data_IF_430454651442
#
_entry.id   IF_430454651442
#
_cell.length_a   1.000
_cell.length_b   1.000
_cell.length_c   1.000
_cell.angle_alpha   90.00
_cell.angle_beta   90.00
_cell.angle_gamma   90.00
#
_symmetry.space_group_name_H-M   'P 1'
#
loop_
_entity.id
_entity.type
_entity.pdbx_description
1 polymer ?
#
# COMPACT_ATOMS: atom_id res chain seq x y z
N UNK A 1 30.91 43.55 -3.11
CA UNK A 1 30.26 42.87 -2.77
C UNK A 1 29.21 42.10 -2.93
N UNK A 2 29.18 42.26 -4.06
CA UNK A 2 27.88 41.57 -4.90
C UNK A 2 28.05 40.20 -5.54
N UNK A 3 29.50 39.90 -6.08
CA UNK A 3 30.31 38.38 -6.54
C UNK A 3 29.86 37.18 -5.46
N UNK A 4 30.56 37.88 -4.38
CA UNK A 4 30.48 36.54 -2.98
C UNK A 4 29.18 36.11 -2.57
N UNK A 5 28.17 37.08 -2.94
CA UNK A 5 26.58 36.77 -2.53
C UNK A 5 25.93 35.88 -3.70
N UNK A 6 26.22 36.24 -4.51
CA UNK A 6 25.53 34.97 -5.80
C UNK A 6 26.47 33.82 -6.25
N UNK A 7 28.00 33.88 -5.46
CA UNK A 7 28.25 32.47 -5.72
C UNK A 7 28.06 31.47 -3.99
N UNK A 8 27.68 32.15 -3.06
CA UNK A 8 26.81 31.34 -2.52
C UNK A 8 25.28 30.96 -1.86
N UNK A 9 24.78 32.00 -2.80
CA UNK A 9 23.17 31.52 -3.49
C UNK A 9 23.52 30.33 -4.19
N UNK A 10 24.38 30.08 -5.11
CA UNK A 10 24.68 29.46 -6.34
C UNK A 10 24.66 27.71 -5.92
N UNK A 11 25.50 28.16 -4.52
CA UNK A 11 25.95 26.90 -4.20
C UNK A 11 25.20 26.43 -3.01
N UNK A 12 24.40 27.17 -2.44
CA UNK A 12 23.39 26.41 -1.79
C UNK A 12 22.59 26.27 -2.76
N UNK A 13 21.88 26.35 -3.60
CA UNK A 13 20.88 25.54 -4.68
C UNK A 13 21.57 24.22 -5.42
N UNK A 14 22.73 24.40 -5.57
CA UNK A 14 23.28 22.88 -6.00
C UNK A 14 23.57 22.13 -4.96
N UNK A 15 23.82 22.61 -3.86
CA UNK A 15 23.76 21.55 -2.43
C UNK A 15 22.32 21.18 -2.11
N UNK A 16 21.13 22.11 -2.36
CA UNK A 16 19.84 21.52 -2.24
C UNK A 16 19.20 20.24 -3.01
N UNK A 17 19.87 21.07 -4.63
CA UNK A 17 19.18 20.16 -5.47
C UNK A 17 19.81 18.98 -5.84
N UNK A 18 21.36 18.61 -5.42
CA UNK A 18 22.27 17.23 -5.22
C UNK A 18 21.64 16.58 -4.00
N UNK A 19 21.13 17.03 -2.93
CA UNK A 19 20.51 16.72 -1.62
C UNK A 19 19.51 16.06 -1.75
N UNK A 20 18.17 16.50 -2.49
CA UNK A 20 16.66 16.23 -3.22
C UNK A 20 16.98 14.96 -4.05
N UNK A 21 18.28 15.25 -5.05
CA UNK A 21 18.56 13.61 -6.00
C UNK A 21 18.92 12.31 -5.39
N UNK A 22 19.92 12.98 -4.01
CA UNK A 22 20.38 11.72 -3.27
C UNK A 22 19.39 10.91 -2.72
N UNK A 23 18.42 11.62 -2.15
CA UNK A 23 17.00 10.64 -1.50
C UNK A 23 16.49 10.15 -2.08
N UNK A 24 16.17 10.43 -3.36
CA UNK A 24 15.31 9.57 -4.49
C UNK A 24 15.76 8.35 -5.25
N UNK A 25 17.29 8.50 -5.44
CA UNK A 25 18.41 7.31 -5.91
C UNK A 25 18.32 6.10 -4.73
N UNK A 26 18.34 6.46 -3.34
CA UNK A 26 18.43 5.16 -2.29
C UNK A 26 16.87 4.66 -2.07
N UNK A 27 15.72 5.24 -2.59
CA UNK A 27 14.33 4.25 -2.24
C UNK A 27 14.44 2.89 -3.90
N UNK A 28 14.96 3.66 -4.69
CA UNK A 28 15.19 2.69 -5.72
C UNK A 28 16.17 1.90 -5.87
N UNK A 29 16.82 1.66 -5.33
CA UNK A 29 18.16 1.02 -5.44
C UNK A 29 18.04 -0.57 -4.51
N UNK A 30 16.66 -0.70 -4.03
CA UNK A 30 16.48 -1.64 -2.79
C UNK A 30 15.37 -2.48 -4.36
N UNK A 31 14.95 -2.23 -5.38
CA UNK A 31 13.90 -2.55 -6.32
C UNK A 31 14.83 -3.06 -7.74
N UNK A 32 14.20 -4.29 -7.92
CA UNK A 32 15.08 -5.35 -8.87
C UNK A 32 14.24 -5.74 -9.92
N UNK A 33 14.45 -5.85 -11.02
CA UNK A 33 13.49 -6.75 -12.27
C UNK A 33 13.87 -7.71 -12.03
N UNK A 34 13.13 -8.82 -12.01
CA UNK A 34 13.48 -10.43 -12.14
C UNK A 34 12.55 -11.19 -12.74
N UNK A 35 13.00 -11.89 -13.42
CA UNK A 35 12.80 -13.23 -14.55
C UNK A 35 11.13 -13.72 -14.75
N UNK A 36 10.38 -13.36 -15.67
CA UNK A 36 8.85 -13.84 -15.45
C UNK A 36 8.82 -14.89 -16.80
N UNK A 37 7.95 -16.02 -16.43
CA UNK A 37 7.60 -16.86 -17.06
C UNK A 37 6.84 -16.42 -18.27
N UNK A 38 5.96 -15.33 -18.45
CA UNK A 38 4.73 -15.18 -19.06
C UNK A 38 5.67 -13.34 -19.76
N UNK A 39 4.55 -12.83 -20.63
CA UNK A 39 5.10 -11.92 -21.34
C UNK A 39 3.44 -11.17 -21.25
N UNK A 40 2.27 -11.81 -20.46
CA UNK A 40 1.15 -10.73 -20.29
C UNK A 40 1.43 -9.68 -19.45
N UNK A 41 -0.13 -8.76 -19.40
CA UNK A 41 -0.32 -7.72 -18.18
C UNK A 41 0.18 -8.61 -17.00
N UNK A 42 0.48 -8.31 -16.21
CA UNK A 42 0.19 -8.89 -14.78
C UNK A 42 -0.63 -7.73 -13.98
N UNK A 43 -1.57 -7.92 -13.01
CA UNK A 43 -2.42 -7.32 -12.25
C UNK A 43 -2.62 -7.41 -11.11
N UNK A 44 -2.67 -7.82 -10.33
CA UNK A 44 -2.37 -8.33 -9.04
C UNK A 44 -1.00 -9.01 -8.44
N UNK A 45 -0.48 -8.75 -7.98
CA UNK A 45 -0.32 -9.92 -6.40
C UNK A 45 -0.29 -9.95 -5.17
N UNK A 46 -0.24 -11.33 -4.92
CA UNK A 46 -0.55 -11.42 -3.75
C UNK A 46 0.66 -12.33 -2.95
N UNK A 47 1.32 -12.04 -1.64
CA UNK A 47 2.20 -12.67 -0.94
C UNK A 47 1.45 -13.04 0.16
N UNK A 48 1.32 -14.28 0.75
CA UNK A 48 1.48 -14.71 2.67
C UNK A 48 2.44 -14.46 2.98
N UNK A 49 4.15 -14.56 2.74
CA UNK A 49 5.01 -14.16 3.05
C UNK A 49 6.33 -13.58 1.88
N UNK A 50 7.46 -13.51 2.80
CA UNK A 50 8.76 -13.23 1.45
C UNK A 50 9.09 -14.20 0.89
N UNK A 51 8.70 -15.71 0.57
CA UNK A 51 9.09 -16.65 -0.28
C UNK A 51 7.66 -17.18 -1.05
N UNK A 52 7.12 -16.79 -0.54
CA UNK A 52 5.39 -17.59 -1.24
C UNK A 52 4.44 -16.67 -1.49
N UNK A 53 4.31 -16.58 -3.09
CA UNK A 53 3.16 -15.68 -3.53
C UNK A 53 2.60 -15.83 -5.23
N UNK A 54 1.63 -15.19 -5.23
CA UNK A 54 1.08 -15.24 -6.43
C UNK A 54 0.53 -14.12 -7.54
N UNK A 55 0.97 -14.47 -8.61
CA UNK A 55 0.92 -13.25 -9.33
C UNK A 55 -0.07 -13.47 -10.49
N UNK A 56 -1.42 -13.02 -10.42
CA UNK A 56 -2.29 -12.79 -11.58
C UNK A 56 -2.34 -12.10 -12.95
N UNK A 57 -3.05 -11.84 -14.09
CA UNK A 57 -3.34 -11.01 -15.13
C UNK A 57 -4.20 -11.28 -15.95
N UNK A 58 -3.55 -10.97 -17.19
CA UNK A 58 -4.79 -11.45 -18.39
C UNK A 58 -4.07 -12.80 -18.88
N UNK A 59 -5.49 -12.98 -19.80
CA UNK A 59 -5.72 -14.37 -20.25
C UNK A 59 -5.36 -15.58 -19.55
N UNK A 60 -6.17 -15.38 -18.20
CA UNK A 60 -6.24 -16.65 -17.24
C UNK A 60 -4.78 -16.86 -16.70
N UNK A 61 -3.82 -15.55 -16.34
CA UNK A 61 -2.78 -15.71 -16.43
C UNK A 61 -2.91 -16.43 -14.66
N UNK A 62 -1.99 -17.17 -14.17
CA UNK A 62 -1.80 -17.19 -12.29
C UNK A 62 -0.44 -17.79 -12.45
N UNK A 63 0.91 -17.11 -12.11
CA UNK A 63 1.88 -17.58 -11.75
C UNK A 63 2.35 -18.08 -10.49
N UNK A 64 3.09 -18.46 -9.76
CA UNK A 64 3.16 -18.80 -8.26
C UNK A 64 4.46 -18.86 -8.24
N UNK A 65 5.31 -18.38 -7.02
CA UNK A 65 6.46 -18.86 -6.72
C UNK A 65 6.81 -19.32 -5.02
N UNK A 66 7.32 -19.96 -5.09
CA UNK A 66 7.76 -20.77 -3.32
C UNK A 66 9.48 -20.17 -2.98
N UNK A 67 10.16 -19.28 -3.60
CA UNK A 67 11.06 -18.86 -3.20
C UNK A 67 11.76 -17.40 -3.51
N UNK A 68 10.78 -16.44 -3.55
CA UNK A 68 10.70 -15.31 -3.37
C UNK A 68 11.10 -14.83 -4.67
N UNK A 69 10.15 -15.10 -5.24
CA UNK A 69 10.47 -14.69 -7.00
C UNK A 69 11.72 -15.12 -8.03
N UNK A 70 12.65 -15.92 -7.09
CA UNK A 70 13.48 -16.40 -7.82
C UNK A 70 13.29 -17.39 -8.69
N UNK A 71 12.35 -18.60 -8.87
CA UNK A 71 12.03 -19.35 -9.46
C UNK A 71 9.77 -18.89 -9.85
N UNK A 72 9.46 -18.95 -11.41
CA UNK A 72 7.94 -19.34 -10.99
C UNK A 72 7.30 -20.10 -11.55
N UNK A 73 6.30 -20.94 -11.48
CA UNK A 73 6.10 -22.30 -11.77
C UNK A 73 4.08 -21.48 -12.76
N UNK A 74 3.88 -21.42 -13.92
CA UNK A 74 3.18 -21.15 -14.15
C UNK A 74 1.94 -22.05 -13.84
N UNK A 75 0.79 -21.70 -13.47
CA UNK A 75 -0.70 -22.50 -13.32
C UNK A 75 -1.53 -22.51 -14.60
N UNK A 76 -2.26 -23.97 -14.61
CA UNK A 76 -3.52 -23.65 -15.43
C UNK A 76 -4.55 -23.50 -14.50
N UNK A 77 -5.46 -22.38 -14.94
CA UNK A 77 -6.69 -21.49 -14.33
C UNK A 77 -7.77 -22.39 -15.28
N UNK A 78 -7.50 -22.69 -16.41
CA UNK A 78 -8.43 -23.19 -17.31
C UNK A 78 -9.57 -21.65 -17.42
N UNK A 79 -9.21 -20.82 -17.42
CA UNK A 79 -10.05 -19.48 -17.81
C UNK A 79 -9.24 -19.06 -18.66
N UNK A 80 -10.00 -18.40 -19.72
CA UNK A 80 -9.17 -17.25 -20.96
C UNK A 80 -9.54 -15.80 -20.55
N UNK A 81 -9.93 -15.23 -19.80
CA UNK A 81 -10.27 -13.86 -18.87
C UNK A 81 -9.29 -13.74 -17.91
N UNK A 82 -9.22 -12.24 -18.39
CA UNK A 82 -8.47 -11.94 -17.08
C UNK A 82 -8.78 -12.42 -15.92
N UNK A 83 -8.00 -12.99 -14.73
CA UNK A 83 -8.01 -12.87 -13.28
C UNK A 83 -7.99 -11.10 -12.47
N UNK A 84 -9.31 -11.06 -12.27
CA UNK A 84 -9.44 -9.69 -11.93
C UNK A 84 -9.12 -9.71 -10.17
N UNK A 85 -8.93 -10.13 -9.35
CA UNK A 85 -8.03 -10.64 -7.84
C UNK A 85 -8.16 -12.33 -7.70
N UNK A 86 -6.87 -11.77 -6.75
CA UNK A 86 -6.54 -13.77 -6.56
C UNK A 86 -6.28 -13.11 -4.91
N UNK A 87 -6.82 -14.19 -3.79
CA UNK A 87 -6.69 -14.38 -2.62
C UNK A 87 -6.15 -15.55 -2.00
N UNK A 88 -5.44 -15.68 -0.89
CA UNK A 88 -4.88 -16.96 -0.30
C UNK A 88 -4.99 -16.83 1.49
N UNK A 89 -5.53 -17.85 2.09
CA UNK A 89 -5.61 -17.79 3.58
C UNK A 89 -4.14 -18.32 3.95
N UNK A 90 -3.73 -19.40 3.04
CA UNK A 90 -2.52 -20.11 3.24
C UNK A 90 -1.59 -20.28 1.76
N UNK A 91 -0.33 -21.31 1.94
CA UNK A 91 0.27 -21.32 0.95
C UNK A 91 -0.77 -22.86 0.01
N UNK A 92 -1.79 -23.01 0.29
CA UNK A 92 -2.13 -24.17 -0.60
C UNK A 92 -3.96 -23.91 -0.95
N UNK A 93 -4.75 -22.66 -0.14
CA UNK A 93 -6.10 -22.58 -0.06
C UNK A 93 -6.51 -20.90 -0.39
N UNK A 94 -6.88 -20.96 -1.73
CA UNK A 94 -7.01 -19.97 -2.07
C UNK A 94 -8.35 -19.79 -2.99
N UNK A 95 -8.41 -18.59 -3.78
CA UNK A 95 -9.47 -18.16 -4.40
C UNK A 95 -8.83 -16.88 -5.42
N UNK A 96 -9.57 -17.02 -6.47
CA UNK A 96 -9.45 -16.02 -7.60
C UNK A 96 -10.62 -15.54 -8.31
N UNK A 97 -11.22 -14.69 -8.73
CA UNK A 97 -12.28 -14.26 -10.04
C UNK A 97 -11.95 -13.57 -11.07
N UNK A 98 -12.37 -14.29 -12.05
CA UNK A 98 -12.31 -14.06 -13.41
C UNK A 98 -13.41 -13.54 -14.07
N UNK A 99 -13.47 -12.50 -15.12
CA UNK A 99 -14.78 -12.67 -16.15
C UNK A 99 -14.68 -13.83 -17.26
N UNK A 100 -15.91 -14.67 -17.60
CA UNK A 100 -16.32 -15.33 -18.54
C UNK A 100 -16.48 -14.53 -19.85
N UNK A 101 -16.02 -14.79 -20.90
CA UNK A 101 -16.01 -13.94 -22.42
C UNK A 101 -16.68 -15.37 -23.50
N UNK A 102 -17.67 -14.82 -23.87
CA UNK A 102 -18.13 -15.55 -25.30
C UNK A 102 -17.21 -15.80 -26.03
N UNK A 103 -16.67 -17.11 -27.05
CA UNK A 103 -15.82 -17.31 -27.88
C UNK A 103 -15.97 -16.54 -28.93
N UNK A 104 -17.02 -16.33 -29.40
CA UNK A 104 -17.42 -15.27 -30.63
C UNK A 104 -17.64 -13.91 -30.67
N UNK A 105 -17.70 -13.42 -29.50
CA UNK A 105 -18.24 -12.11 -29.96
C UNK A 105 -17.52 -10.80 -27.91
N UNK A 106 -16.43 -10.94 -27.82
CA UNK A 106 -15.93 -10.47 -27.09
C UNK A 106 -16.86 -10.05 -25.73
N UNK A 107 -17.76 -10.28 -25.74
CA UNK A 107 -19.25 -10.04 -24.73
C UNK A 107 -18.79 -10.78 -23.43
N UNK A 108 -19.09 -10.41 -22.19
CA UNK A 108 -18.92 -11.05 -20.89
C UNK A 108 -20.02 -11.91 -20.84
N UNK A 109 -19.61 -13.02 -20.03
CA UNK A 109 -20.90 -13.74 -19.91
C UNK A 109 -21.49 -13.95 -18.38
N UNK A 110 -20.38 -13.84 -17.66
CA UNK A 110 -20.41 -13.38 -15.87
C UNK A 110 -19.27 -13.62 -15.49
N UNK A 111 -19.46 -14.37 -14.34
CA UNK A 111 -17.96 -13.84 -13.57
C UNK A 111 -17.53 -15.39 -13.03
N UNK A 112 -16.59 -15.79 -13.51
CA UNK A 112 -15.64 -17.40 -12.76
C UNK A 112 -15.62 -17.11 -11.62
N UNK A 113 -16.10 -18.15 -10.56
CA UNK A 113 -14.67 -18.00 -8.97
C UNK A 113 -14.42 -19.35 -9.47
N UNK A 114 -12.91 -19.07 -9.08
CA UNK A 114 -11.86 -20.15 -8.86
C UNK A 114 -11.42 -20.46 -6.92
N UNK A 115 -11.17 -21.63 -7.19
CA UNK A 115 -10.98 -22.43 -5.81
C UNK A 115 -9.82 -23.31 -6.10
N UNK A 116 -9.15 -23.06 -5.08
CA UNK A 116 -7.48 -24.21 -4.53
C UNK A 116 -7.91 -24.82 -3.32
N UNK A 117 -7.27 -25.92 -3.51
CA UNK A 117 -6.61 -26.43 -2.03
C UNK A 117 -5.39 -27.42 -2.31
N UNK A 118 -4.52 -26.63 -3.13
CA UNK A 118 -3.43 -27.65 -3.55
C UNK A 118 -2.85 -26.46 -3.84
N UNK A 119 -2.41 -25.19 -3.74
CA UNK A 119 -1.77 -23.87 -3.68
C UNK A 119 -1.47 -23.44 -5.20
N UNK A 120 -2.97 -24.04 -5.80
CA UNK A 120 -3.43 -23.41 -7.64
C UNK A 120 -2.89 -24.71 -8.35
N UNK A 121 -2.42 -25.80 -8.16
CA UNK A 121 -1.69 -26.83 -8.66
C UNK A 121 -2.96 -27.01 -9.46
N UNK A 122 -4.01 -27.58 -8.69
CA UNK A 122 -5.18 -27.63 -9.53
C UNK A 122 -6.40 -26.63 -9.35
N UNK A 123 -7.03 -26.29 -10.07
CA UNK A 123 -8.09 -25.06 -9.79
C UNK A 123 -9.83 -25.64 -10.32
N UNK A 124 -10.42 -25.33 -8.92
CA UNK A 124 -12.06 -25.55 -9.41
C UNK A 124 -12.75 -24.60 -9.81
N UNK A 125 -13.05 -24.33 -11.01
CA UNK A 125 -14.22 -23.65 -11.71
C UNK A 125 -15.66 -23.44 -11.14
N UNK A 126 -15.78 -22.64 -10.61
CA UNK A 126 -17.73 -22.29 -10.51
C UNK A 126 -18.11 -21.06 -10.91
N UNK A 127 -19.31 -21.05 -11.77
CA UNK A 127 -19.40 -19.47 -12.19
C UNK A 127 -20.29 -19.03 -11.09
N UNK A 128 -20.55 -17.79 -10.87
CA UNK A 128 -21.14 -16.98 -10.15
C UNK A 128 -22.85 -17.20 -10.48
N UNK A 129 -23.75 -17.49 -10.16
CA UNK A 129 -25.58 -17.58 -10.13
C UNK A 129 -25.72 -16.56 -11.26
N UNK A 130 -25.54 -15.40 -10.79
CA UNK A 130 -26.20 -13.96 -11.50
C UNK A 130 -25.32 -13.47 -12.33
N UNK A 131 -25.34 -13.76 -13.48
CA UNK A 131 -24.69 -13.21 -14.87
C UNK A 131 -24.51 -11.87 -15.26
N UNK A 132 -25.51 -10.97 -14.93
CA UNK A 132 -25.32 -9.86 -14.68
C UNK A 132 -24.55 -9.17 -13.66
N UNK A 133 -24.14 -9.90 -12.83
CA UNK A 133 -23.13 -9.13 -12.14
C UNK A 133 -21.71 -10.14 -11.70
N UNK A 134 -20.90 -8.72 -12.50
CA UNK A 134 -19.39 -8.68 -12.62
C UNK A 134 -18.55 -8.56 -11.44
N UNK A 135 -17.96 -9.94 -10.76
CA UNK A 135 -17.14 -9.25 -9.59
C UNK A 135 -15.86 -9.17 -10.44
N UNK A 136 -15.02 -8.11 -8.96
CA UNK A 136 -13.96 -7.40 -9.53
C UNK A 136 -12.46 -7.74 -8.33
N UNK A 137 -13.42 -8.01 -7.26
CA UNK A 137 -12.18 -8.70 -6.20
C UNK A 137 -12.98 -9.94 -5.35
N UNK A 138 -11.91 -10.76 -4.91
CA UNK A 138 -12.00 -11.72 -3.46
C UNK A 138 -11.31 -11.41 -2.36
N UNK A 139 -11.93 -11.45 -1.28
CA UNK A 139 -11.26 -11.76 -0.20
C UNK A 139 -12.23 -12.80 0.91
N UNK A 140 -10.89 -13.66 1.43
CA UNK A 140 -11.38 -14.63 2.79
C UNK A 140 -10.43 -14.60 4.08
N UNK A 141 -11.75 -14.50 5.28
CA UNK A 141 -11.36 -13.93 6.30
C UNK A 141 -10.63 -15.16 6.96
N UNK A 142 -11.37 -16.81 6.11
CA UNK A 142 -10.82 -18.38 6.41
C UNK A 142 -11.47 -18.66 5.57
N UNK A 143 -11.23 -20.61 5.49
CA UNK A 143 -11.54 -21.08 4.43
C UNK A 143 -13.49 -20.94 4.66
N UNK A 144 -14.36 -20.56 5.31
CA UNK A 144 -15.78 -20.51 4.83
C UNK A 144 -16.28 -19.37 5.07
N UNK A 145 -15.48 -18.21 5.74
CA UNK A 145 -16.00 -17.09 5.30
C UNK A 145 -15.28 -16.06 4.56
N UNK A 146 -16.10 -15.48 3.25
CA UNK A 146 -15.23 -14.66 1.99
C UNK A 146 -16.32 -13.76 2.06
N UNK A 147 -15.87 -13.22 0.59
CA UNK A 147 -16.58 -11.75 -0.03
C UNK A 147 -16.11 -11.63 -1.27
N UNK A 148 -16.99 -11.54 -1.95
CA UNK A 148 -16.79 -10.69 -3.33
C UNK A 148 -17.43 -9.57 -3.60
N UNK A 149 -16.61 -8.76 -4.12
CA UNK A 149 -17.35 -7.05 -4.89
C UNK A 149 -16.97 -6.96 -6.00
N UNK A 150 -18.09 -6.02 -6.87
CA UNK A 150 -18.25 -6.29 -8.15
C UNK A 150 -19.22 -4.97 -8.60
N UNK A 151 -19.86 -5.09 -9.75
CA UNK A 151 -20.83 -4.37 -10.63
C UNK A 151 -21.85 -4.98 -10.80
N UNK A 152 -23.30 -4.57 -10.76
CA UNK A 152 -23.53 -3.27 -10.01
C UNK A 152 -23.27 -3.37 -8.72
N UNK A 153 -23.05 -2.41 -7.97
CA UNK A 153 -22.61 -1.73 -6.63
C UNK A 153 -22.73 -3.18 -5.46
N UNK A 154 -22.46 -4.47 -5.39
CA UNK A 154 -23.07 -5.53 -4.36
C UNK A 154 -21.62 -5.70 -3.74
N UNK A 155 -21.69 -6.32 -2.81
CA UNK A 155 -20.94 -6.69 -1.94
C UNK A 155 -21.77 -8.23 -1.53
N UNK A 156 -20.93 -9.39 -1.75
CA UNK A 156 -21.76 -10.56 -1.44
C UNK A 156 -21.05 -11.61 -0.24
N UNK A 157 -21.40 -12.01 -0.12
CA UNK A 157 -20.97 -13.26 1.59
C UNK A 157 -21.35 -14.67 1.37
N UNK A 158 -19.98 -15.24 1.62
CA UNK A 158 -19.96 -16.53 1.82
C UNK A 158 -19.83 -16.79 3.43
N UNK A 159 -20.45 -18.13 3.86
CA UNK A 159 -20.45 -18.60 5.14
C UNK A 159 -20.01 -20.36 5.14
N UNK A 160 -19.55 -20.74 3.92
CA UNK A 160 -19.62 -22.23 3.19
C UNK A 160 -18.34 -22.21 2.21
N UNK A 161 -17.39 -21.66 2.06
CA UNK A 161 -16.39 -21.63 1.02
C UNK A 161 -16.26 -21.22 -0.39
N UNK A 162 -17.41 -20.62 -0.44
CA UNK A 162 -17.88 -19.97 -2.00
C UNK A 162 -18.62 -21.11 -2.61
N UNK A 163 -19.57 -21.75 -1.71
CA UNK A 163 -20.01 -22.53 -2.57
C UNK A 163 -21.89 -22.07 -2.65
N UNK A 164 -21.99 -20.86 -2.08
CA UNK A 164 -23.16 -20.23 -1.74
C UNK A 164 -22.94 -18.73 -1.53
N UNK A 165 -23.42 -17.97 -2.06
CA UNK A 165 -23.27 -16.22 -1.83
C UNK A 165 -24.69 -15.34 -1.71
N UNK A 166 -24.45 -14.80 -0.83
CA UNK A 166 -25.89 -13.57 -0.34
C UNK A 166 -25.20 -12.16 0.01
N UNK A 167 -26.04 -11.30 -0.74
CA UNK A 167 -25.84 -9.77 -0.61
C UNK A 167 -25.85 -9.75 0.59
N UNK A 168 -24.89 -8.90 1.23
CA UNK A 168 -24.22 -8.10 2.40
C UNK A 168 -25.63 -6.63 2.33
N UNK A 169 -25.66 -6.49 3.90
CA UNK A 169 -26.34 -5.24 3.71
C UNK A 169 -25.45 -3.79 3.55
N UNK A 170 -26.60 -3.12 2.68
CA UNK A 170 -25.27 -1.11 2.80
C UNK A 170 -26.49 -0.46 3.37
N UNK A 171 -25.40 0.32 4.79
CA UNK A 171 -25.92 1.52 4.97
C UNK A 171 -26.06 2.25 4.10
N UNK A 172 -26.32 2.70 2.99
CA UNK A 172 -26.07 4.12 2.43
C UNK A 172 -27.04 4.69 1.33
N UNK A 173 -27.81 5.89 1.19
CA UNK A 173 -28.26 6.34 -0.17
C UNK A 173 -27.55 6.45 -1.41
N UNK A 174 -26.21 5.37 -1.54
CA UNK A 174 -25.55 5.26 -2.67
C UNK A 174 -26.47 5.10 -3.99
N UNK A 175 -25.58 5.31 -4.81
CA UNK A 175 -26.07 4.70 -6.70
C UNK A 175 -25.72 3.99 -6.22
N UNK A 176 -26.43 2.86 -6.62
CA UNK A 176 -26.38 1.30 -6.67
C UNK A 176 -25.71 0.66 -8.12
N UNK A 177 -25.09 1.52 -8.73
CA UNK A 177 -24.74 1.05 -9.80
C UNK A 177 -22.72 0.69 -10.22
N UNK A 178 -22.51 1.82 -8.80
CA UNK A 178 -20.87 1.98 -9.00
C UNK A 178 -20.01 0.71 -8.76
N UNK A 179 -18.76 0.17 -9.66
CA UNK A 179 -18.14 -0.99 -8.87
C UNK A 179 -17.85 -0.81 -7.74
N UNK A 180 -17.26 -2.07 -7.07
CA UNK A 180 -16.43 -2.73 -5.77
C UNK A 180 -15.12 -3.29 -6.40
N UNK A 181 -13.99 -2.21 -6.15
CA UNK A 181 -13.07 -2.97 -6.63
C UNK A 181 -11.87 -3.38 -6.38
N UNK A 182 -11.86 -3.64 -5.05
CA UNK A 182 -11.31 -3.91 -3.45
C UNK A 182 -11.58 -4.21 -2.21
N UNK A 183 -11.82 -5.28 -1.72
CA UNK A 183 -12.21 -5.69 -0.35
C UNK A 183 -10.59 -6.18 0.76
N UNK A 184 -10.78 -5.27 1.77
CA UNK A 184 -9.40 -6.03 2.54
C UNK A 184 -9.90 -5.64 3.90
N UNK A 185 -9.67 -6.71 4.93
CA UNK A 185 -10.07 -6.75 6.01
C UNK A 185 -8.47 -6.75 7.32
N UNK A 186 -8.88 -5.95 7.92
CA UNK A 186 -7.24 -5.80 8.86
C UNK A 186 -7.80 -6.81 9.71
N UNK A 187 -9.06 -7.39 10.69
CA UNK A 187 -9.29 -8.12 11.81
C UNK A 187 -10.56 -8.74 11.24
N UNK A 188 -11.51 -9.61 12.08
CA UNK A 188 -12.06 -10.04 11.97
C UNK A 188 -13.55 -9.57 11.81
N UNK A 189 -13.25 -8.40 12.10
CA UNK A 189 -14.58 -7.31 12.43
C UNK A 189 -14.78 -6.25 11.50
N UNK A 190 -13.63 -5.50 11.34
CA UNK A 190 -13.02 -4.59 10.59
C UNK A 190 -12.83 -4.51 9.17
N UNK A 191 -13.68 -3.87 8.28
CA UNK A 191 -13.02 -4.33 6.80
C UNK A 191 -13.16 -3.00 6.07
N UNK A 192 -12.63 -2.74 5.07
CA UNK A 192 -12.79 -1.56 4.12
C UNK A 192 -13.25 -2.35 2.89
N UNK A 193 -13.89 -1.24 1.90
CA UNK A 193 -13.93 -1.77 0.28
C UNK A 193 -13.77 -0.50 -0.41
N UNK A 194 -13.77 -0.26 -1.09
CA UNK A 194 -13.47 0.85 -2.78
C UNK A 194 -13.75 0.49 -4.11
N UNK A 195 -14.21 1.48 -4.72
CA UNK A 195 -14.19 1.24 -5.72
C UNK A 195 -14.84 2.88 -6.39
N UNK A 196 -15.62 2.82 -7.29
CA UNK A 196 -16.83 3.77 -7.87
C UNK A 196 -16.49 4.01 -9.64
N UNK A 197 -16.81 5.36 -10.07
CA UNK A 197 -16.62 5.04 -11.93
C UNK A 197 -16.37 6.49 -11.76
N UNK A 198 -15.53 6.23 -12.95
CA UNK A 198 -14.81 7.66 -13.69
C UNK A 198 -15.78 8.69 -14.00
N UNK A 199 -15.55 10.11 -13.11
CA UNK A 199 -16.17 11.53 -13.88
C UNK A 199 -17.55 11.69 -12.88
N UNK A 200 -18.15 10.45 -12.17
CA UNK A 200 -19.14 10.03 -11.66
C UNK A 200 -18.70 10.11 -9.64
N UNK A 201 -18.10 9.12 -9.29
CA UNK A 201 -18.36 9.24 -8.01
C UNK A 201 -16.67 8.19 -7.80
N UNK A 202 -15.73 8.57 -6.70
CA UNK A 202 -14.98 7.50 -5.94
C UNK A 202 -15.81 7.08 -4.59
N UNK A 203 -16.20 6.03 -4.10
CA UNK A 203 -16.63 5.47 -3.15
C UNK A 203 -15.96 4.66 -2.23
N UNK A 204 -16.37 4.95 -1.03
CA UNK A 204 -15.17 3.84 0.30
C UNK A 204 -16.41 3.00 0.69
N UNK A 205 -16.34 1.67 1.08
CA UNK A 205 -17.56 1.22 2.49
C UNK A 205 -16.39 0.53 3.67
N UNK A 206 -17.19 0.77 4.83
CA UNK A 206 -16.11 0.10 5.92
C UNK A 206 -17.49 -0.81 6.79
N UNK A 207 -16.91 -1.59 7.02
CA UNK A 207 -17.75 -2.19 7.96
C UNK A 207 -17.15 -2.55 9.60
N UNK A 208 -17.91 -2.59 10.48
CA UNK A 208 -16.92 -3.44 11.63
C UNK A 208 -17.79 -3.94 12.34
N UNK A 209 -18.55 -4.88 11.80
CA UNK A 209 -19.08 -5.97 12.24
C UNK A 209 -19.24 -7.49 11.27
N UNK A 210 -17.79 -8.00 11.41
CA UNK A 210 -17.43 -8.60 10.43
C UNK A 210 -18.43 -8.86 8.90
N UNK A 211 -18.54 -7.59 8.02
CA UNK A 211 -19.46 -7.64 6.93
C UNK A 211 -20.57 -7.56 6.55
N UNK A 212 -21.31 -8.04 7.61
CA UNK A 212 -22.81 -7.90 8.08
C UNK A 212 -23.48 -6.43 7.36
N UNK A 213 -22.77 -5.46 7.56
CA UNK A 213 -23.39 -4.22 7.13
C UNK A 213 -22.45 -3.22 6.97
N UNK A 214 -22.15 -2.83 6.03
CA UNK A 214 -21.15 -2.28 5.31
C UNK A 214 -21.89 -0.22 4.99
N UNK A 215 -21.04 0.51 5.58
CA UNK A 215 -21.36 1.88 5.31
C UNK A 215 -20.79 2.92 4.44
N UNK A 216 -21.40 3.21 3.15
CA UNK A 216 -20.63 3.77 2.24
C UNK A 216 -20.72 5.27 1.98
N UNK A 217 -19.83 5.31 1.89
CA UNK A 217 -19.07 7.25 1.47
C UNK A 217 -18.81 7.38 0.31
N UNK A 218 -19.03 8.56 -0.28
CA UNK A 218 -18.44 9.27 -1.23
C UNK A 218 -17.71 10.50 -1.35
N UNK A 219 -16.04 10.23 -1.52
CA UNK A 219 -14.81 10.79 -0.95
C UNK A 219 -14.74 11.49 -2.68
N UNK A 220 -14.99 11.02 -3.66
CA UNK A 220 -14.13 11.55 -4.60
C UNK A 220 -14.85 11.48 -5.94
N UNK A 221 -14.93 12.75 -7.55
CA UNK A 221 -15.67 12.42 -8.76
C UNK A 221 -14.78 11.07 -9.26
N UNK A 222 -12.97 10.92 -8.77
CA UNK A 222 -12.90 9.47 -9.35
C UNK A 222 -12.87 8.39 -8.48
N UNK A 223 -12.88 6.84 -9.30
CA UNK A 223 -12.56 5.75 -8.26
C UNK A 223 -11.52 5.96 -7.63
N UNK A 224 -11.61 4.52 -6.83
CA UNK A 224 -10.37 3.68 -5.71
C UNK A 224 -10.08 2.90 -6.48
N UNK A 225 -8.83 2.44 -6.05
CA UNK A 225 -8.79 1.00 -6.94
C UNK A 225 -8.09 -0.33 -5.99
N UNK A 226 -7.57 0.77 -4.85
CA UNK A 226 -6.59 -0.50 -4.02
C UNK A 226 -7.00 0.19 -1.93
N UNK A 227 -6.50 -0.85 -1.47
CA UNK A 227 -6.69 -0.49 -0.19
C UNK A 227 -5.78 -0.73 0.69
N UNK A 228 -4.69 -0.17 1.49
CA UNK A 228 -4.21 -0.95 2.64
C UNK A 228 -3.94 -0.13 4.26
N UNK A 229 -3.66 -0.87 5.10
CA UNK A 229 -3.68 -0.58 6.53
C UNK A 229 -2.96 -0.79 7.35
N UNK A 230 -2.87 0.33 8.70
CA UNK A 230 -1.48 -0.55 9.25
C UNK A 230 -2.35 -0.58 10.92
N UNK A 231 -3.77 -0.06 10.92
CA UNK A 231 -4.41 -0.52 11.98
C UNK A 231 -6.11 -0.55 11.89
N UNK A 232 -7.07 -1.17 12.46
CA UNK A 232 -8.59 -0.97 12.31
C UNK A 232 -8.89 0.50 11.93
N UNK A 233 -8.30 1.46 12.49
CA UNK A 233 -8.21 2.66 12.69
C UNK A 233 -7.81 3.62 10.97
N UNK A 234 -6.63 3.24 10.87
CA UNK A 234 -6.14 3.94 9.98
C UNK A 234 -5.99 2.86 8.55
N UNK A 235 -6.57 3.89 7.60
CA UNK A 235 -6.43 2.90 6.35
C UNK A 235 -5.85 4.00 5.31
N UNK A 236 -5.10 3.91 4.03
CA UNK A 236 -5.03 4.41 3.14
C UNK A 236 -5.34 3.76 1.43
N UNK A 237 -6.16 4.39 0.64
CA UNK A 237 -6.15 4.08 -0.05
C UNK A 237 -6.14 4.70 -1.64
N UNK A 238 -5.51 4.10 -2.69
CA UNK A 238 -5.24 4.68 -3.73
C UNK A 238 -6.21 4.49 -5.20
N UNK A 239 -6.13 5.97 -5.72
CA UNK A 239 -7.44 5.92 -6.61
C UNK A 239 -6.70 7.22 -7.64
N UNK A 240 -7.52 7.62 -8.78
CA UNK A 240 -7.89 8.56 -9.21
C UNK A 240 -7.73 8.25 -10.61
N UNK A 241 -7.55 9.51 -11.85
CA UNK A 241 -8.47 9.11 -13.55
C UNK A 241 -7.19 9.59 -14.09
N UNK A 242 -7.24 9.36 -15.71
CA UNK A 242 -6.17 9.88 -16.61
C UNK A 242 -6.36 11.74 -16.61
N UNK A 243 -7.05 12.10 -16.41
CA UNK A 243 -7.34 13.53 -16.79
C UNK A 243 -7.19 14.00 -15.09
N UNK A 244 -7.25 13.84 -14.49
CA UNK A 244 -6.74 14.58 -12.78
C UNK A 244 -5.65 13.98 -11.83
N UNK A 245 -4.81 12.72 -12.59
CA UNK A 245 -4.09 12.10 -12.17
C UNK A 245 -4.33 10.85 -10.77
N UNK A 246 -3.37 10.66 -10.30
CA UNK A 246 -3.25 9.75 -9.02
C UNK A 246 -3.41 10.63 -8.03
N UNK A 247 -4.19 10.03 -7.19
CA UNK A 247 -5.50 10.19 -6.06
C UNK A 247 -5.25 9.72 -4.74
N UNK A 248 -5.38 9.88 -3.57
CA UNK A 248 -5.15 9.08 -1.91
C UNK A 248 -6.61 9.90 -0.92
N UNK A 249 -6.99 8.52 -0.89
CA UNK A 249 -8.18 9.09 0.47
C UNK A 249 -7.60 8.02 1.57
N UNK A 250 -7.72 8.36 3.26
CA UNK A 250 -7.18 8.59 4.17
C UNK A 250 -7.56 8.09 5.00
N UNK A 251 -8.06 7.90 6.13
CA UNK A 251 -8.43 7.68 7.51
C UNK A 251 -7.86 7.50 8.39
N UNK A 252 -8.19 7.89 9.87
CA UNK A 252 -7.27 7.90 11.49
C UNK A 252 -8.51 7.38 12.29
N UNK A 253 -9.36 7.27 11.87
CA UNK A 253 -10.95 6.88 12.69
C UNK A 253 -12.04 5.68 12.36
N UNK A 254 -11.31 5.19 11.38
CA UNK A 254 -12.47 3.97 11.06
C UNK A 254 -13.36 4.41 10.04
N UNK A 255 -12.74 5.47 8.94
CA UNK A 255 -13.92 5.74 7.88
C UNK A 255 -14.60 6.80 8.35
N UNK A 256 -14.74 7.19 9.87
CA UNK A 256 -15.48 8.31 10.35
C UNK A 256 -15.67 9.83 9.98
N UNK A 257 -14.31 9.59 9.38
CA UNK A 257 -13.88 11.45 8.47
C UNK A 257 -12.52 10.84 7.58
N UNK A 258 -13.04 11.17 6.16
CA UNK A 258 -12.11 11.04 5.38
C UNK A 258 -10.96 12.30 4.78
N UNK A 259 -9.73 12.13 4.72
CA UNK A 259 -9.26 12.88 3.91
C UNK A 259 -8.90 13.00 2.58
N UNK A 260 -9.35 13.31 1.48
CA UNK A 260 -9.30 12.98 0.35
C UNK A 260 -8.19 14.38 -0.61
N UNK A 261 -6.87 14.06 -1.37
CA UNK A 261 -5.91 14.70 -1.57
C UNK A 261 -5.49 13.60 -3.32
N UNK A 262 -5.47 14.93 -4.58
CA UNK A 262 -4.56 14.84 -5.72
C UNK A 262 -3.58 14.74 -6.07
N UNK A 263 -2.55 13.97 -5.91
CA UNK A 263 -1.20 13.85 -6.40
C UNK A 263 -0.62 14.92 -6.99
N UNK A 264 -1.18 15.39 -8.12
CA UNK A 264 -0.96 16.19 -9.09
C UNK A 264 0.45 15.02 -10.15
N UNK A 265 0.29 13.61 -10.48
CA UNK A 265 0.69 12.97 -11.10
C UNK A 265 -0.19 12.06 -12.11
N UNK A 266 0.60 12.27 -13.13
CA UNK A 266 -0.20 11.60 -14.07
C UNK A 266 -0.38 10.06 -13.91
N UNK A 267 -1.56 9.45 -14.50
CA UNK A 267 -2.02 7.86 -14.58
C UNK A 267 -2.70 7.23 -13.08
N UNK A 268 -3.58 6.11 -12.74
CA UNK A 268 -4.12 6.10 -11.54
C UNK A 268 -3.22 5.25 -10.82
N UNK A 269 -3.44 5.21 -9.67
CA UNK A 269 -2.90 4.49 -8.45
C UNK A 269 -3.60 3.86 -8.30
N UNK A 270 -3.31 2.48 -9.01
CA UNK A 270 -3.55 1.32 -8.94
C UNK A 270 -3.61 0.70 -7.91
N UNK A 271 -2.41 -0.05 -7.34
CA UNK A 271 -2.04 -0.68 -6.39
C UNK A 271 -1.37 -0.03 -5.17
N UNK A 272 -1.82 -0.47 -3.91
CA UNK A 272 -0.97 0.72 -2.42
C UNK A 272 -0.49 -0.68 -1.29
N UNK A 273 0.51 -0.11 -0.64
CA UNK A 273 0.71 -1.19 0.10
C UNK A 273 1.81 -0.28 0.93
N UNK A 274 1.47 -0.74 2.17
CA UNK A 274 2.40 -0.50 3.39
C UNK A 274 3.66 -1.54 3.56
N UNK A 275 4.95 -0.90 3.18
CA UNK A 275 5.79 -1.89 4.05
C UNK A 275 6.60 -1.30 5.63
N UNK A 276 6.22 -0.45 5.86
CA UNK A 276 6.20 0.12 7.41
C UNK A 276 5.13 0.77 7.75
N UNK A 277 4.69 0.97 8.77
CA UNK A 277 3.35 1.94 9.53
C UNK A 277 3.46 3.53 8.89
N UNK A 278 5.23 3.81 8.37
CA UNK A 278 4.94 4.90 8.07
C UNK A 278 5.14 4.72 6.53
N UNK A 279 5.70 3.85 5.78
CA UNK A 279 6.07 4.23 4.59
C UNK A 279 5.55 3.02 3.85
N UNK A 280 4.63 4.01 3.07
CA UNK A 280 3.60 3.28 1.86
C UNK A 280 3.91 4.26 0.39
N UNK A 281 3.47 2.53 -0.36
CA UNK A 281 4.38 2.45 -1.90
C UNK A 281 2.61 2.53 -2.77
N UNK A 282 2.86 3.16 -3.69
CA UNK A 282 1.66 3.15 -4.78
C UNK A 282 2.42 3.13 -6.22
N UNK A 283 1.66 1.85 -6.77
CA UNK A 283 1.91 1.88 -8.29
C UNK A 283 0.89 2.91 -8.70
N UNK A 284 1.85 3.53 -10.33
CA UNK A 284 1.30 4.36 -11.04
C UNK A 284 0.76 3.91 -12.75
N UNK A 285 -0.40 3.32 -12.84
CA UNK A 285 -0.68 2.49 -14.24
C UNK A 285 -0.14 3.61 -14.99
N UNK A 286 -0.06 3.56 -16.28
CA UNK A 286 0.44 4.58 -17.02
C UNK A 286 1.54 5.68 -17.22
N UNK A 287 1.74 5.48 -16.03
CA UNK A 287 2.98 6.80 -15.42
C UNK A 287 4.06 6.43 -15.38
N UNK A 288 4.35 5.59 -15.39
CA UNK A 288 6.04 4.66 -15.31
C UNK A 288 6.56 4.80 -14.30
N UNK A 289 5.69 5.28 -12.85
CA UNK A 289 6.17 5.82 -11.61
C UNK A 289 5.93 4.94 -10.35
N UNK A 290 6.46 4.55 -9.95
CA UNK A 290 6.09 4.22 -8.07
C UNK A 290 5.55 6.00 -7.16
N UNK A 291 4.76 5.79 -5.91
CA UNK A 291 4.35 6.89 -5.51
C UNK A 291 4.92 6.76 -4.09
N UNK A 292 5.90 7.18 -3.53
CA UNK A 292 6.39 7.04 -2.04
C UNK A 292 6.06 8.06 -0.88
N UNK A 293 5.23 7.54 0.10
CA UNK A 293 5.20 8.21 1.45
C UNK A 293 5.72 7.87 2.35
N UNK A 294 6.94 8.90 2.89
CA UNK A 294 7.37 7.95 4.81
C UNK A 294 6.89 8.94 5.99
N UNK A 295 5.34 8.84 5.10
CA UNK A 295 4.60 9.85 6.51
C UNK A 295 3.60 8.93 6.77
N UNK A 296 3.23 7.96 6.83
CA UNK A 296 2.12 7.17 6.64
C UNK A 296 0.50 7.46 5.82
N UNK A 297 1.16 7.88 4.81
CA UNK A 297 0.65 8.30 3.65
C UNK A 297 -0.07 9.73 3.83
N UNK A 298 0.55 10.88 4.38
CA UNK A 298 0.27 12.31 4.34
C UNK A 298 0.89 13.00 2.83
N UNK A 299 2.23 12.75 2.74
CA UNK A 299 2.60 13.13 1.45
C UNK A 299 3.32 12.40 0.72
N UNK A 300 3.30 12.48 -0.62
CA UNK A 300 3.95 11.87 -1.64
C UNK A 300 4.82 12.16 -2.60
N UNK A 301 6.03 11.02 -2.89
CA UNK A 301 6.74 11.62 -3.87
C UNK A 301 7.05 11.36 -4.90
N UNK A 302 6.97 11.34 -5.61
CA UNK A 302 7.02 10.23 -7.33
C UNK A 302 8.63 9.91 -7.83
N UNK A 303 8.58 8.38 -7.93
CA UNK A 303 10.00 8.03 -8.28
C UNK A 303 9.48 7.84 -10.01
N UNK A 304 10.13 7.35 -10.76
CA UNK A 304 10.44 6.39 -11.88
C UNK A 304 10.84 5.45 -11.39
N UNK A 305 9.74 4.51 -12.07
CA UNK A 305 10.28 2.77 -12.45
C UNK A 305 11.74 2.60 -12.97
N UNK A 306 12.55 1.30 -13.01
CA UNK A 306 13.76 1.42 -13.11
C UNK A 306 14.00 1.33 -14.75
N UNK A 307 12.87 0.75 -15.48
CA UNK A 307 13.09 0.96 -16.97
C UNK A 307 11.94 1.51 -17.41
N UNK A 308 11.05 2.72 -17.12
CA UNK A 308 10.14 2.95 -17.44
C UNK A 308 8.76 2.24 -17.66
N UNK A 309 8.73 1.55 -16.88
CA UNK A 309 7.49 0.10 -17.40
C UNK A 309 6.49 0.92 -16.65
N UNK A 310 5.29 0.64 -16.61
CA UNK A 310 4.03 1.05 -16.22
C UNK A 310 3.72 -0.35 -14.92
N UNK A 311 2.91 -0.11 -14.08
CA UNK A 311 2.85 -1.14 -12.68
C UNK A 311 1.48 -0.95 -12.22
N UNK A 312 1.16 -2.20 -11.95
CA UNK A 312 -0.44 -2.21 -11.62
C UNK A 312 -0.58 -2.41 -10.11
N UNK A 313 0.36 -3.46 -9.93
CA UNK A 313 0.06 -3.43 -8.24
C UNK A 313 1.76 -3.93 -7.01
N UNK A 314 1.48 -3.53 -5.90
CA UNK A 314 2.40 -3.47 -5.36
C UNK A 314 2.29 -4.23 -3.70
N UNK A 315 3.01 -5.42 -3.60
CA UNK A 315 2.88 -5.88 -1.81
C UNK A 315 3.65 -5.80 -1.05
N UNK A 316 3.96 -5.70 0.22
CA UNK A 316 4.66 -5.65 0.56
C UNK A 316 4.38 -7.32 2.04
N UNK A 317 4.47 -8.22 2.09
CA UNK A 317 4.66 -9.59 2.89
C UNK A 317 5.43 -9.15 4.06
N UNK A 318 6.28 -8.21 4.32
CA UNK A 318 6.92 -7.73 5.75
C UNK A 318 7.99 -6.87 5.23
N UNK A 319 8.64 -6.40 5.76
CA UNK A 319 9.38 -4.59 6.04
C UNK A 319 10.58 -5.13 5.16
N UNK A 320 11.10 -6.28 4.50
CA UNK A 320 12.02 -5.98 3.90
C UNK A 320 12.33 -6.39 2.68
N UNK A 321 11.05 -7.37 2.13
CA UNK A 321 10.95 -7.87 1.07
C UNK A 321 9.88 -7.14 0.39
N UNK A 322 9.56 -6.99 -0.76
CA UNK A 322 7.64 -6.29 -1.52
C UNK A 322 8.56 -7.04 -3.33
N UNK A 323 7.05 -7.15 -3.59
CA UNK A 323 7.15 -7.19 -4.75
C UNK A 323 5.94 -5.90 -5.55
N UNK A 324 6.44 -5.86 -7.04
CA UNK A 324 5.22 -5.12 -8.05
C UNK A 324 5.32 -5.98 -9.22
N UNK A 325 4.10 -5.98 -9.50
CA UNK A 325 3.84 -6.22 -11.38
C UNK A 325 3.23 -5.42 -12.57
N UNK A 326 3.61 -5.67 -13.37
CA UNK A 326 2.84 -4.92 -14.03
C UNK A 326 2.43 -5.36 -15.63
N UNK A 327 3.06 -4.23 -17.22
CA UNK A 327 3.01 -4.38 -18.65
C UNK A 327 4.00 -5.77 -18.73
N UNK A 328 3.64 -6.20 -19.49
CA UNK A 328 4.26 -7.17 -20.50
C UNK A 328 5.34 -8.01 -19.41
N UNK A 329 4.73 -8.80 -18.64
CA UNK A 329 5.16 -9.90 -17.49
C UNK A 329 6.07 -9.20 -16.76
N UNK A 330 6.28 -7.95 -16.14
CA UNK A 330 7.10 -7.11 -15.61
C UNK A 330 6.36 -7.56 -14.01
N UNK A 331 7.89 -7.98 -13.42
CA UNK A 331 7.60 -8.39 -11.95
C UNK A 331 8.98 -7.22 -11.31
N UNK A 332 8.83 -6.93 -10.67
CA UNK A 332 9.83 -6.13 -9.61
C UNK A 332 9.73 -6.70 -8.33
N UNK A 333 11.10 -7.13 -7.57
CA UNK A 333 11.64 -7.16 -5.95
C UNK A 333 12.38 -6.24 -5.78
N UNK A 334 11.30 -5.98 -4.40
CA UNK A 334 12.18 -5.67 -3.18
C UNK A 334 12.88 -5.93 -2.40
N UNK A 335 14.26 -5.86 -2.05
CA UNK A 335 14.99 -6.51 -1.39
C UNK A 335 16.09 -5.92 -0.40
N UNK A 336 15.36 -5.62 1.03
CA UNK A 336 16.40 -4.75 1.69
C UNK A 336 17.94 -5.04 2.22
N UNK A 337 17.84 -6.49 2.00
CA UNK A 337 19.36 -7.36 2.25
C UNK A 337 20.21 -7.48 0.93
N UNK A 338 19.85 -6.95 0.28
CA UNK A 338 20.77 -6.80 -1.54
C UNK A 338 21.44 -5.74 -1.13
N UNK A 339 22.80 -5.69 -0.72
CA UNK A 339 23.72 -4.22 -1.02
C UNK A 339 24.24 -4.81 -2.38
N UNK A 340 23.54 -3.90 -3.45
CA UNK A 340 24.32 -3.99 -4.61
C UNK A 340 25.60 -3.51 -4.55
N UNK A 341 26.25 -4.42 -5.22
CA UNK A 341 27.60 -4.26 -5.39
C UNK A 341 27.97 -3.42 -6.27
N UNK A 342 27.48 -2.08 -6.20
CA UNK A 342 28.84 -1.16 -7.33
C UNK A 342 30.12 -1.47 -6.43
N UNK A 343 30.72 -1.29 -7.37
CA UNK A 343 32.78 -0.89 -7.65
C UNK A 343 32.97 0.04 -6.69
N UNK A 344 33.04 0.13 -5.60
CA UNK A 344 33.55 1.43 -4.98
C UNK A 344 34.43 1.90 -5.09
N UNK A 345 35.04 3.15 -5.57
CA UNK A 345 35.93 3.43 -5.28
C UNK A 345 35.25 4.66 -4.10
N UNK A 346 35.72 4.42 -2.47
CA UNK A 346 35.79 4.91 -1.33
C UNK A 346 34.42 6.02 -1.00
N UNK A 347 33.15 5.25 -0.30
CA UNK A 347 32.64 6.11 0.97
C UNK A 347 31.97 5.24 1.99
N UNK A 348 32.10 5.42 2.78
CA UNK A 348 31.30 5.24 4.23
C UNK A 348 29.82 5.01 4.30
N UNK A 349 30.06 3.83 5.07
CA UNK A 349 28.18 2.74 5.16
C UNK A 349 27.78 3.98 5.69
N UNK A 350 26.83 4.07 5.06
CA UNK A 350 25.79 5.11 5.47
C UNK A 350 24.78 3.75 6.23
N UNK A 351 24.55 4.26 7.69
CA UNK A 351 24.05 4.01 8.48
C UNK A 351 22.56 4.73 8.82
N UNK A 352 21.99 4.78 8.13
CA UNK A 352 20.82 5.21 8.02
C UNK A 352 19.76 5.30 9.58
N UNK A 353 20.01 5.72 10.40
CA UNK A 353 18.93 6.35 11.22
C UNK A 353 17.91 6.62 10.54
N UNK A 354 16.48 6.52 11.45
CA UNK A 354 15.57 7.28 10.57
C UNK A 354 14.42 7.82 12.25
N UNK A 355 14.18 8.93 12.26
CA UNK A 355 13.17 9.51 13.51
C UNK A 355 11.77 9.90 12.08
N UNK A 356 10.74 9.76 12.64
CA UNK A 356 9.63 9.68 11.48
C UNK A 356 8.73 11.02 11.87
N UNK A 357 8.05 11.21 11.50
CA UNK A 357 7.10 12.38 11.58
C UNK A 357 6.15 11.98 12.94
N UNK A 358 5.51 12.24 13.91
CA UNK A 358 4.75 12.26 15.04
C UNK A 358 3.27 11.81 14.37
N UNK A 359 2.56 11.25 15.11
CA UNK A 359 1.43 10.42 14.14
C UNK A 359 0.14 10.94 15.46
N UNK A 360 -0.94 11.46 15.95
CA UNK A 360 -1.24 12.83 14.66
C UNK A 360 -0.34 13.66 14.60
N UNK A 361 -0.41 15.18 13.59
CA UNK A 361 0.10 15.80 13.80
C UNK A 361 -0.83 16.81 13.09
N UNK A 362 -1.13 17.98 13.22
CA UNK A 362 -1.53 17.97 14.76
C UNK A 362 -2.22 17.17 15.27
N UNK A 363 -1.76 17.09 17.06
CA UNK A 363 -2.44 16.24 17.52
C UNK A 363 -2.61 17.06 19.27
N UNK A 364 -3.59 16.53 19.89
CA UNK A 364 -4.77 16.31 20.85
C UNK A 364 -5.09 15.59 21.96
N UNK A 365 -4.17 15.23 23.03
CA UNK A 365 -3.67 15.60 23.48
C UNK A 365 -1.94 14.82 23.57
N UNK A 366 -2.72 13.64 22.47
CA UNK A 366 -1.20 12.74 22.69
C UNK A 366 -1.38 12.24 21.13
N UNK A 367 0.51 11.99 21.18
CA UNK A 367 0.82 12.00 19.84
C UNK A 367 2.10 10.49 19.71
N UNK A 368 2.20 9.75 18.43
CA UNK A 368 2.50 8.83 19.11
C UNK A 368 4.32 9.12 17.69
N UNK A 369 5.47 9.18 18.48
CA UNK A 369 6.84 9.34 17.97
C UNK A 369 7.70 8.16 17.69
N UNK A 370 7.85 7.64 16.12
CA UNK A 370 8.15 6.47 15.73
C UNK A 370 10.09 6.55 15.57
N UNK A 371 11.00 5.84 15.58
CA UNK A 371 12.43 6.06 14.78
C UNK A 371 12.59 4.27 14.75
N UNK A 372 13.80 4.22 13.38
CA UNK A 372 14.29 2.92 13.54
C UNK A 372 16.25 3.02 13.96
N UNK A 373 16.28 1.67 14.21
CA UNK A 373 17.46 1.83 14.35
C UNK A 373 18.62 1.00 13.66
N UNK A 374 19.52 1.04 13.20
CA UNK A 374 19.98 0.24 12.23
C UNK A 374 21.13 -1.14 12.59
N UNK A 375 20.99 -1.93 11.44
CA UNK A 375 21.32 -3.50 12.27
C UNK A 375 22.89 -3.62 12.24
N UNK A 376 23.68 -3.08 13.75
CA UNK A 376 24.70 -2.93 13.95
C UNK A 376 24.85 -3.34 15.22
N UNK A 377 23.82 -3.33 16.16
CA UNK A 377 24.77 -2.99 17.53
C UNK A 377 23.88 -2.58 18.80
N UNK A 378 23.99 -2.90 19.52
CA UNK A 378 23.02 -2.29 20.92
C UNK A 378 23.69 -0.76 20.49
N UNK A 379 22.84 0.30 20.59
CA UNK A 379 22.88 1.60 20.67
C UNK A 379 22.25 2.45 21.57
N UNK A 380 23.39 3.45 22.28
CA UNK A 380 22.77 4.26 22.99
C UNK A 380 21.47 5.60 22.40
N UNK A 381 20.30 5.81 22.93
CA UNK A 381 19.30 6.15 21.96
C UNK A 381 18.85 7.90 23.29
N UNK A 382 18.77 8.41 22.99
CA UNK A 382 18.17 9.29 23.40
C UNK A 382 17.15 10.30 22.65
N UNK A 383 15.74 10.46 22.95
CA UNK A 383 14.76 11.37 22.53
C UNK A 383 13.80 12.04 23.45
N UNK A 384 14.07 12.96 23.18
CA UNK A 384 13.74 14.35 23.66
C UNK A 384 13.30 15.20 23.38
N UNK A 385 12.12 16.14 23.85
CA UNK A 385 11.30 17.15 23.46
C UNK A 385 11.26 18.16 23.98
N UNK A 386 11.22 19.58 22.87
CA UNK A 386 11.66 20.75 23.11
C UNK A 386 10.42 21.92 23.28
N UNK A 387 10.49 23.10 23.79
CA UNK A 387 9.72 23.72 23.39
C UNK A 387 10.13 25.00 22.24
N UNK A 388 9.83 25.89 21.72
CA UNK A 388 10.03 26.84 20.59
C UNK A 388 11.04 27.72 21.09
N UNK A 389 11.83 27.72 22.31
CA UNK A 389 12.92 28.54 23.10
C UNK A 389 13.89 27.48 23.50
N UNK A 390 14.13 26.22 22.65
CA UNK A 390 14.84 24.82 22.82
C UNK A 390 15.15 24.73 24.24
N UNK A 391 14.12 25.05 25.38
CA UNK A 391 13.85 24.12 26.53
C UNK A 391 13.32 22.56 26.35
N UNK A 392 14.30 21.80 27.19
CA UNK A 392 13.78 20.51 27.49
C UNK A 392 12.74 20.45 27.77
N UNK A 393 11.55 19.93 27.31
CA UNK A 393 10.18 20.30 28.41
C UNK A 393 9.63 18.11 28.54
N UNK A 394 10.37 17.72 27.70
CA UNK A 394 9.97 15.63 28.26
C UNK A 394 11.61 15.01 27.84
N UNK A 395 11.52 14.10 28.90
CA UNK A 395 12.81 12.97 27.98
C UNK A 395 11.72 11.68 27.53
N UNK A 396 11.90 11.45 26.53
CA UNK A 396 10.95 9.98 26.51
C UNK A 396 11.89 8.59 26.21
N UNK A 397 13.13 9.04 25.64
CA UNK A 397 13.89 7.31 25.77
C UNK A 397 15.41 7.96 26.14
N UNK A 398 15.58 7.37 26.68
CA UNK A 398 17.50 7.16 27.45
C UNK A 398 18.27 6.17 27.98
N UNK A 399 18.09 5.22 26.74
CA UNK A 399 18.19 3.78 27.08
C UNK A 399 19.09 3.32 26.09
N UNK A 400 19.67 2.10 26.55
CA UNK A 400 20.57 1.00 25.09
C UNK A 400 19.09 0.56 24.66
N UNK A 401 19.21 0.25 23.10
CA UNK A 401 18.68 -0.16 22.28
C UNK A 401 18.91 -0.95 21.71
N UNK A 402 18.33 -1.93 21.40
CA UNK A 402 18.97 -3.04 19.84
C UNK A 402 18.33 -2.34 18.49
N UNK A 403 19.39 -3.22 17.06
CA UNK A 403 18.54 -2.67 16.31
C UNK A 403 16.55 -3.31 16.05
N UNK A 404 16.12 -2.53 15.27
CA UNK A 404 14.82 -2.77 15.23
C UNK A 404 13.72 -1.19 15.05
N UNK A 405 12.39 -1.13 14.88
CA UNK A 405 11.66 -0.37 14.91
C UNK A 405 11.19 0.23 16.12
N UNK A 406 11.28 1.52 17.03
CA UNK A 406 10.45 1.50 18.46
C UNK A 406 9.53 2.69 17.99
N UNK A 407 8.92 2.89 19.14
CA UNK A 407 7.64 3.89 19.23
C UNK A 407 7.12 4.48 20.72
N UNK A 408 7.40 5.61 20.79
CA UNK A 408 7.14 6.01 22.32
C UNK A 408 5.74 7.34 22.15
N UNK A 409 5.08 6.84 23.24
CA UNK A 409 4.03 7.78 23.05
C UNK A 409 4.00 9.30 24.19
N UNK A 410 4.06 10.44 22.91
CA UNK A 410 4.15 11.72 23.98
C UNK A 410 2.80 12.12 24.80
N UNK A 411 2.24 12.44 25.52
CA UNK A 411 1.18 13.25 26.17
C UNK A 411 1.31 14.62 26.67
N UNK A 412 0.86 15.38 25.84
CA UNK A 412 0.87 16.94 25.81
C UNK A 412 0.18 17.60 27.18
N UNK A 413 -1.12 16.32 27.39
CA UNK A 413 -1.65 17.50 28.08
C UNK A 413 -1.54 18.25 29.38
N UNK A 414 0.05 18.47 29.65
CA UNK A 414 0.26 19.67 30.55
C UNK A 414 1.10 20.50 30.23
N UNK A 415 1.05 20.48 28.81
CA UNK A 415 1.64 21.60 27.16
C UNK A 415 0.58 22.31 27.03
N UNK A 416 0.89 23.50 26.67
CA UNK A 416 0.22 24.84 25.96
C UNK A 416 0.10 23.97 24.55
N UNK A 417 -1.02 24.69 24.28
CA UNK A 417 -1.43 24.25 22.64
C UNK A 417 0.21 25.12 21.97
N UNK A 418 0.75 24.81 20.68
CA UNK A 418 1.79 25.51 20.16
C UNK A 418 2.50 24.57 19.50
N UNK A 419 4.00 25.11 18.98
CA UNK A 419 4.88 24.24 18.27
C UNK A 419 5.88 23.59 18.92
N UNK A 420 6.07 22.44 19.30
CA UNK A 420 7.44 22.16 19.81
C UNK A 420 7.93 20.86 18.95
N UNK A 421 9.46 20.37 19.37
CA UNK A 421 10.12 19.91 18.70
C UNK A 421 10.98 18.81 19.30
N UNK A 422 11.04 17.16 18.72
CA UNK A 422 11.74 16.48 19.18
C UNK A 422 12.84 16.05 18.40
N UNK A 423 13.74 15.51 19.63
CA UNK A 423 15.10 15.26 18.90
C UNK A 423 15.70 13.80 19.50
N UNK A 424 15.89 13.20 18.13
CA UNK A 424 16.53 11.93 18.13
C UNK A 424 18.05 11.40 18.37
N UNK A 425 18.71 11.46 19.39
CA UNK A 425 20.21 11.06 19.49
C UNK A 425 20.57 9.86 19.55
N UNK A 426 21.40 9.39 18.70
CA UNK A 426 22.09 8.36 18.57
C UNK A 426 23.75 8.42 18.33
N UNK A 427 24.77 8.18 19.08
CA UNK A 427 26.05 8.35 19.23
C UNK A 427 26.25 9.73 18.85
N UNK A 428 26.79 9.58 17.53
CA UNK A 428 27.05 11.23 16.58
C UNK A 428 25.74 11.31 15.76
N UNK A 429 24.70 10.70 15.68
CA UNK A 429 23.64 10.76 14.66
C UNK A 429 22.62 11.54 15.81
N UNK A 430 21.69 12.91 15.07
CA UNK A 430 21.22 13.53 15.54
C UNK A 430 20.08 14.36 14.78
N UNK A 431 18.81 13.88 15.06
CA UNK A 431 17.69 14.47 13.75
C UNK A 431 16.55 15.32 14.56
N UNK A 432 16.23 16.51 14.48
CA UNK A 432 15.06 16.80 15.06
C UNK A 432 13.91 17.35 13.96
N UNK A 433 12.58 16.79 14.79
CA UNK A 433 11.08 17.34 14.34
C UNK A 433 10.48 17.54 14.56
N UNK A 434 9.60 18.45 13.70
CA UNK A 434 8.70 19.20 14.79
C UNK A 434 7.31 18.58 14.73
N UNK A 435 6.68 18.94 16.06
CA UNK A 435 5.07 19.05 16.33
C UNK A 435 4.33 20.17 16.51
N UNK A 436 2.92 19.86 16.39
CA UNK A 436 2.11 20.65 16.71
C UNK A 436 0.76 20.09 17.78
N UNK A 437 1.05 20.92 19.02
CA UNK A 437 -0.31 20.51 19.55
C UNK A 437 -1.12 21.70 19.89
N UNK A 438 -2.68 20.85 19.97
CA UNK A 438 -3.74 21.73 19.52
C UNK A 438 -4.47 21.16 21.02
N UNK A 439 -5.30 22.33 21.60
CA UNK A 439 -5.81 21.77 22.91
C UNK A 439 -6.91 22.47 22.53
#
# INVERSE_FOLDING_TARGET
MNLFLRLNICLIFIFLITFFQISETISQEYWSRIDSPVNVELRNCFFINAETGWIAGESGTVIRTDNGGNSWAVQNTNVSGAIEDIFFINSLTGWAVSLEIFPDSNSFLGTIILSTTDGGNNWNRSMFPDTNIFMKTVYFQNANTGFLGGIPSTIQRTTNGGLTWTPTQTDSNLIFLLPVFKIKFYDQNTGYACGGFRDIAGLVWVTTNAGLVWRGTELAPEPFFDITMTSSNNSVISGGDLEFGSSVARTSNTGTNWYYDTLGVFGLATGVSFRTPYECWMTGSYSEKFLLSKDSGITWTSLYTLDSTALFDVTFPDTTYGFACGVQGTIYKYDRTSTSIFNETNTSYDLSFNLYQNFPNPFNPITKISYELPVKSYQFVSLKVFDVLGNEVAELVNEQQSPGSYSVDFDGSNFSSGIYFYELNIGEYSEVRKMVLLK
#
